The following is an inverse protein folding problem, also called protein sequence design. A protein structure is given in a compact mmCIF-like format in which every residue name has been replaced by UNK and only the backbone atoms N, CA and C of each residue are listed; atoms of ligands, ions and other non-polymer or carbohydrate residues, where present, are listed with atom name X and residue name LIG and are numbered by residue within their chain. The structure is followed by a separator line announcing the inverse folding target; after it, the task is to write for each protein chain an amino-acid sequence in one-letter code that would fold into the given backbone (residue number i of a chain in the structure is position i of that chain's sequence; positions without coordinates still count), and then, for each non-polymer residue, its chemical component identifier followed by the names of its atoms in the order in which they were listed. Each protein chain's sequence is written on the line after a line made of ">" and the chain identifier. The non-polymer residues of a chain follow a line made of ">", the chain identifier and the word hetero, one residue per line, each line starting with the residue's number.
data_IF_869362769771
#
_entry.id   IF_869362769771
#
_cell.length_a   1.000
_cell.length_b   1.000
_cell.length_c   1.000
_cell.angle_alpha   90.00
_cell.angle_beta   90.00
_cell.angle_gamma   90.00
#
_symmetry.space_group_name_H-M   'P 1'
#
loop_
_entity.id
_entity.type
_entity.pdbx_description
1 polymer ?
#
# COMPACT_ATOMS: atom_id res chain seq x y z
N UNK A 1 7.70 17.06 -11.29
CA UNK A 1 7.57 16.19 -11.83
C UNK A 1 6.11 16.19 -11.63
N UNK A 2 5.57 15.99 -13.15
CA UNK A 2 4.13 15.28 -13.05
C UNK A 2 3.56 13.77 -12.93
N UNK A 3 2.87 13.61 -12.33
CA UNK A 3 3.03 11.83 -11.96
C UNK A 3 1.76 11.12 -13.32
N UNK A 4 2.51 10.35 -13.68
CA UNK A 4 1.49 10.11 -15.21
C UNK A 4 0.25 9.44 -14.72
N UNK A 5 -0.49 9.61 -15.91
CA UNK A 5 -1.80 9.55 -15.56
C UNK A 5 -2.02 8.02 -14.89
N UNK A 6 -1.24 7.07 -15.49
CA UNK A 6 -2.07 6.21 -15.11
C UNK A 6 -1.38 5.36 -13.78
N UNK A 7 -0.79 6.01 -12.76
CA UNK A 7 -0.58 6.26 -11.70
C UNK A 7 -1.11 6.91 -10.93
N UNK A 8 -1.78 7.91 -11.08
CA UNK A 8 -2.47 8.77 -10.53
C UNK A 8 -3.55 8.02 -9.29
N UNK A 9 -4.52 7.19 -10.14
CA UNK A 9 -4.75 6.13 -9.16
C UNK A 9 -4.32 5.56 -7.98
N UNK A 10 -3.12 4.95 -8.06
CA UNK A 10 -2.41 4.29 -6.79
C UNK A 10 -2.08 5.73 -6.07
N UNK A 11 -1.67 6.79 -6.96
CA UNK A 11 -1.31 7.48 -5.50
C UNK A 11 -2.44 7.85 -4.44
N UNK A 12 -3.18 8.33 -5.07
CA UNK A 12 -4.95 8.33 -4.33
C UNK A 12 -4.80 7.17 -3.24
N UNK A 13 -5.01 5.97 -3.54
CA UNK A 13 -4.69 5.03 -2.94
C UNK A 13 -3.96 5.23 -1.79
N UNK A 14 -2.20 5.72 -2.03
CA UNK A 14 -1.35 5.67 -1.55
C UNK A 14 -1.63 6.64 -0.32
N UNK A 15 -2.23 7.63 -0.68
CA UNK A 15 -2.45 8.90 0.70
C UNK A 15 -3.30 8.53 0.85
N UNK A 16 -4.37 7.49 1.25
CA UNK A 16 -5.39 6.52 1.97
C UNK A 16 -4.68 5.64 2.88
N UNK A 17 -3.32 4.80 2.39
CA UNK A 17 -2.52 3.95 2.93
C UNK A 17 -1.84 5.07 4.26
N UNK A 18 -1.32 5.62 3.67
CA UNK A 18 -0.70 6.73 4.67
C UNK A 18 -1.43 7.50 5.69
N UNK A 19 -2.86 7.83 5.40
CA UNK A 19 -3.53 8.09 6.17
C UNK A 19 -3.96 7.38 7.40
N UNK A 20 -4.24 6.07 6.83
CA UNK A 20 -4.45 4.97 7.93
C UNK A 20 -3.41 4.14 8.49
N UNK A 21 -2.21 4.08 8.47
CA UNK A 21 -1.17 4.28 8.75
C UNK A 21 -0.98 5.26 9.59
N UNK A 22 -0.53 6.44 9.58
CA UNK A 22 -1.15 7.95 10.89
C UNK A 22 -1.75 7.49 11.60
N UNK A 23 -3.00 6.70 11.43
CA UNK A 23 -3.95 6.86 12.45
C UNK A 23 -3.54 5.64 13.18
N UNK A 24 -3.43 4.42 12.80
CA UNK A 24 -3.28 3.02 13.53
C UNK A 24 -1.33 3.90 14.36
N UNK A 25 -0.66 4.16 13.82
CA UNK A 25 0.55 4.80 14.51
C UNK A 25 0.04 5.83 16.15
N UNK A 26 -0.69 6.52 15.62
CA UNK A 26 -0.98 7.48 16.68
C UNK A 26 -2.46 7.08 17.57
N UNK A 27 -2.84 5.78 17.35
CA UNK A 27 -3.81 5.08 17.96
C UNK A 27 -4.01 5.00 19.56
N UNK A 28 -2.84 4.57 19.91
CA UNK A 28 -2.34 4.85 21.48
C UNK A 28 -2.78 6.12 22.03
N UNK A 29 -1.95 6.97 21.48
CA UNK A 29 -2.29 8.79 22.05
C UNK A 29 -3.59 9.32 21.97
N UNK A 30 -4.53 8.72 21.00
CA UNK A 30 -5.44 9.32 21.21
C UNK A 30 -6.48 8.63 21.48
N UNK A 31 -6.37 7.52 22.20
CA UNK A 31 -6.87 6.64 22.86
C UNK A 31 -8.54 5.75 22.19
N UNK A 32 -8.17 5.14 20.92
CA UNK A 32 -9.17 5.17 20.22
C UNK A 32 -8.56 3.58 19.50
N UNK A 33 -7.43 2.99 19.87
CA UNK A 33 -7.19 1.69 19.68
C UNK A 33 -7.92 0.26 19.00
N UNK A 34 -9.15 0.44 19.45
CA UNK A 34 -10.24 -0.60 19.44
C UNK A 34 -11.09 -0.11 17.95
N UNK A 35 -11.28 1.15 17.69
CA UNK A 35 -11.38 1.54 16.33
C UNK A 35 -11.04 1.73 15.34
N UNK A 36 -9.71 2.12 15.71
CA UNK A 36 -8.51 1.68 14.76
C UNK A 36 -8.18 -0.02 14.41
N UNK A 37 -8.27 -0.42 14.88
CA UNK A 37 -8.01 -2.00 14.69
C UNK A 37 -9.52 -2.61 13.57
N UNK A 38 -10.06 -2.41 13.99
CA UNK A 38 -11.38 -2.48 13.37
C UNK A 38 -11.86 -1.86 12.39
N UNK A 39 -11.37 -0.42 11.85
CA UNK A 39 -11.00 -0.26 10.65
C UNK A 39 -10.13 -0.89 9.56
N UNK A 40 -8.64 -1.19 9.93
CA UNK A 40 -7.99 -2.03 9.72
C UNK A 40 -8.42 -3.27 8.89
N UNK A 41 -9.15 -3.90 10.26
CA UNK A 41 -9.13 -5.69 9.37
C UNK A 41 -10.79 -5.31 8.40
N UNK A 42 -11.61 -4.17 8.51
CA UNK A 42 -12.56 -4.42 7.30
C UNK A 42 -12.36 -3.52 5.87
N UNK A 43 -10.92 -2.84 6.18
CA UNK A 43 -10.31 -2.36 4.92
C UNK A 43 -9.33 -3.21 4.26
N UNK A 44 -9.08 -3.64 5.14
CA UNK A 44 -7.69 -4.66 4.61
C UNK A 44 -8.45 -6.27 4.16
N UNK A 45 -9.50 -6.75 4.62
CA UNK A 45 -10.48 -7.90 3.93
C UNK A 45 -10.99 -7.53 2.67
N UNK A 46 -11.38 -6.04 2.31
CA UNK A 46 -12.28 -5.80 1.58
C UNK A 46 -11.15 -5.27 -0.36
N UNK A 47 -10.69 -4.44 0.49
CA UNK A 47 -9.83 -2.89 -0.11
C UNK A 47 -7.89 -3.29 -0.95
N UNK A 48 -7.80 -3.34 0.95
CA UNK A 48 -5.89 -3.59 0.15
C UNK A 48 -5.50 -5.02 -0.74
N UNK A 49 -6.27 -5.76 -0.56
CA UNK A 49 -6.12 -7.18 -1.12
C UNK A 49 -5.89 -6.44 -2.72
N UNK A 50 -7.12 -6.25 -3.31
CA UNK A 50 -7.21 -5.70 -4.39
C UNK A 50 -6.21 -4.85 -5.23
N UNK A 51 -5.68 -3.77 -4.13
CA UNK A 51 -5.00 -2.75 -4.37
C UNK A 51 -3.13 -3.53 -4.20
N UNK A 52 -2.43 -4.53 -3.91
CA UNK A 52 -1.72 -5.33 -3.91
C UNK A 52 -1.45 -6.39 -5.46
N UNK A 53 -2.99 -6.81 -5.69
CA UNK A 53 -2.93 -7.91 -6.41
C UNK A 53 -2.39 -6.90 -8.06
N UNK A 54 -3.15 -5.80 -8.06
CA UNK A 54 -2.98 -4.82 -9.28
C UNK A 54 -1.60 -4.51 -9.13
N UNK A 55 -0.83 -4.06 -7.98
CA UNK A 55 0.46 -3.75 -8.18
C UNK A 55 1.45 -4.91 -8.39
N UNK A 56 1.16 -6.28 -8.10
CA UNK A 56 1.67 -7.00 -7.87
C UNK A 56 1.63 -7.78 -9.72
N UNK A 57 0.06 -7.82 -10.34
CA UNK A 57 0.26 -7.98 -11.68
C UNK A 57 0.43 -6.99 -12.64
N UNK A 58 0.06 -5.49 -12.80
CA UNK A 58 0.59 -4.74 -13.62
C UNK A 58 1.67 -3.57 -13.67
N UNK A 59 2.23 -3.62 -11.83
CA UNK A 59 3.11 -2.64 -11.88
C UNK A 59 4.41 -3.03 -11.59
N UNK A 60 4.71 -4.62 -10.73
CA UNK A 60 5.84 -5.07 -10.31
C UNK A 60 6.71 -5.27 -11.87
N UNK A 61 5.36 -6.29 -12.77
CA UNK A 61 6.44 -6.93 -13.96
C UNK A 61 7.21 -5.73 -14.73
N UNK A 62 6.66 -4.54 -14.66
CA UNK A 62 7.26 -3.40 -15.44
C UNK A 62 9.10 -3.40 -15.22
N UNK A 63 9.17 -3.45 -13.42
CA UNK A 63 10.00 -2.76 -12.92
C UNK A 63 11.57 -4.27 -12.60
N UNK A 64 10.40 -5.73 -12.58
CA UNK A 64 11.60 -6.94 -12.11
C UNK A 64 12.55 -7.15 -12.66
N UNK A 65 12.75 -6.75 -14.28
CA UNK A 65 14.08 -7.03 -14.74
C UNK A 65 15.22 -6.16 -13.76
N UNK A 66 14.86 -4.98 -13.43
CA UNK A 66 15.87 -4.46 -12.99
C UNK A 66 16.11 -3.91 -11.74
N UNK A 67 14.86 -4.28 -11.22
CA UNK A 67 14.58 -4.15 -9.53
C UNK A 67 14.29 -5.55 -8.96
N UNK A 68 14.88 -6.56 -9.12
CA UNK A 68 14.13 -8.19 -8.37
C UNK A 68 14.00 -7.83 -7.09
N UNK A 69 14.99 -7.48 -6.68
CA UNK A 69 15.52 -7.40 -4.74
C UNK A 69 14.16 -6.05 -4.07
N UNK A 70 13.66 -5.43 -4.74
CA UNK A 70 12.71 -4.52 -4.44
C UNK A 70 11.14 -4.97 -4.68
N UNK A 71 11.15 -5.52 -6.10
CA UNK A 71 9.93 -6.06 -6.20
C UNK A 71 9.60 -7.48 -5.38
N UNK A 72 10.36 -8.26 -5.13
CA UNK A 72 10.46 -9.43 -3.72
C UNK A 72 10.21 -8.69 -2.54
N UNK A 73 10.80 -7.64 -1.80
CA UNK A 73 10.20 -6.86 -0.64
C UNK A 73 9.25 -6.10 -0.88
N UNK A 74 8.69 -5.72 -1.87
CA UNK A 74 7.58 -4.96 -1.80
C UNK A 74 6.30 -6.84 -1.81
N UNK A 75 5.84 -7.70 -2.60
CA UNK A 75 5.43 -9.04 -2.45
C UNK A 75 5.43 -9.74 -0.62
N UNK A 76 6.49 -9.47 -0.05
CA UNK A 76 6.70 -9.87 1.80
C UNK A 76 6.06 -9.13 2.23
N UNK A 77 6.26 -7.55 2.05
CA UNK A 77 5.64 -6.73 2.63
C UNK A 77 4.24 -7.10 2.44
N UNK A 78 3.54 -7.04 1.63
CA UNK A 78 2.03 -7.41 1.40
C UNK A 78 1.55 -8.43 1.72
N UNK A 79 2.28 -9.39 1.92
CA UNK A 79 1.84 -10.75 2.88
C UNK A 79 2.25 -10.32 4.18
N UNK A 80 3.04 -9.70 4.94
CA UNK A 80 3.24 -9.30 6.33
C UNK A 80 2.19 -8.44 6.51
N UNK A 81 1.75 -7.63 5.62
CA UNK A 81 1.04 -6.25 6.05
C UNK A 81 -0.67 -7.17 5.92
N UNK A 82 -1.07 -8.08 5.37
CA UNK A 82 -2.26 -8.59 5.65
C UNK A 82 -2.22 -9.60 6.40
N UNK A 83 -1.08 -10.17 7.15
CA UNK A 83 -1.13 -11.21 8.71
C UNK A 83 -1.91 -10.45 9.36
N UNK A 84 -1.25 -9.11 9.40
CA UNK A 84 -0.73 -7.99 10.30
C UNK A 84 -1.68 -8.11 10.70
N UNK A 85 -2.76 -7.23 9.37
CA UNK A 85 -4.18 -7.07 9.46
C UNK A 85 -5.18 -8.12 10.09
N UNK A 86 -5.06 -8.92 9.57
CA UNK A 86 -6.46 -10.37 10.34
C UNK A 86 -5.65 -10.21 11.46
N UNK A 87 -4.60 -10.36 12.39
CA UNK A 87 -4.68 -10.59 13.81
C UNK A 87 -4.67 -9.32 14.53
N UNK A 88 -5.38 -8.60 13.99
CA UNK A 88 -4.23 -6.44 14.12
C UNK A 88 -5.24 -6.62 15.82
N UNK A 89 -4.32 -6.02 17.23
CA UNK A 89 -4.87 -5.90 18.28
C UNK A 89 -3.66 -4.68 18.33
N UNK A 90 -4.30 -3.73 19.65
CA UNK A 90 -3.45 -2.74 20.00
C UNK A 90 -2.22 -2.79 20.15
N UNK A 91 -1.57 -3.67 20.61
CA UNK A 91 -0.12 -4.06 20.86
C UNK A 91 0.26 -4.10 19.43
N UNK A 92 -0.01 -4.48 18.05
CA UNK A 92 0.50 -4.46 16.69
C UNK A 92 0.19 -3.05 16.32
N UNK A 93 -0.54 -2.58 16.74
CA UNK A 93 -1.21 -1.00 15.75
C UNK A 93 -0.19 -0.21 15.00
N UNK A 94 1.19 -0.27 15.99
CA UNK A 94 2.47 0.89 15.78
C UNK A 94 3.42 0.18 14.69
N UNK A 95 3.20 -1.19 15.00
CA UNK A 95 3.90 -2.06 13.94
C UNK A 95 3.76 -2.06 12.91
N UNK A 96 2.31 -2.47 12.60
CA UNK A 96 1.40 -2.26 11.04
C UNK A 96 1.58 -0.83 10.74
N UNK A 97 1.62 0.17 11.61
CA UNK A 97 1.63 1.42 10.59
C UNK A 97 2.89 2.22 10.16
N UNK A 98 3.71 1.68 11.10
CA UNK A 98 5.00 1.76 10.99
C UNK A 98 5.61 0.90 9.56
N UNK A 99 4.96 -0.19 9.07
CA UNK A 99 5.54 -0.75 8.38
C UNK A 99 4.30 -0.60 6.58
N UNK A 100 3.23 0.07 7.05
CA UNK A 100 2.20 0.46 6.00
C UNK A 100 3.31 1.60 5.49
N UNK A 101 3.74 2.47 6.65
CA UNK A 101 3.70 3.92 6.03
C UNK A 101 5.18 3.98 4.78
N UNK A 102 6.00 3.15 5.36
CA UNK A 102 7.65 2.69 4.91
C UNK A 102 6.92 2.18 4.01
N UNK A 103 6.75 1.14 3.43
CA UNK A 103 5.97 0.36 2.17
C UNK A 103 5.33 1.21 1.33
N UNK A 104 4.58 2.12 1.54
CA UNK A 104 3.37 3.26 0.87
C UNK A 104 4.85 4.03 0.32
N UNK A 105 5.44 4.48 1.10
CA UNK A 105 6.54 5.77 0.69
C UNK A 105 7.32 5.06 -0.01
N UNK A 106 8.47 4.53 -0.04
CA UNK A 106 8.89 3.33 -1.26
C UNK A 106 8.18 2.88 -2.35
N UNK A 107 7.70 2.91 -2.51
CA UNK A 107 6.81 2.45 -3.79
C UNK A 107 6.85 3.68 -4.59
N UNK A 108 6.00 4.85 -3.68
CA UNK A 108 5.68 6.17 -4.22
C UNK A 108 6.96 6.76 -4.67
N UNK A 109 8.52 6.90 -3.63
CA UNK A 109 8.82 7.82 -3.66
C UNK A 109 10.48 7.37 -4.24
N UNK A 110 10.66 5.39 -4.47
CA UNK A 110 11.65 5.49 -5.24
C UNK A 110 11.52 3.95 -5.66
N UNK A 111 10.82 2.71 -5.54
CA UNK A 111 10.53 1.99 -6.93
C UNK A 111 9.59 2.66 -8.21
N UNK A 112 8.39 3.20 -7.74
CA UNK A 112 7.59 3.40 -9.04
C UNK A 112 7.91 4.30 -10.14
N UNK A 113 9.19 5.63 -9.77
CA UNK A 113 9.77 6.45 -10.58
C UNK A 113 11.00 5.41 -11.03
N UNK A 114 11.11 4.12 -11.25
CA UNK A 114 11.94 3.39 -12.01
C UNK A 114 11.36 2.57 -12.92
N UNK A 115 9.82 2.74 -12.92
CA UNK A 115 9.20 2.31 -14.17
C UNK A 115 9.68 3.53 -15.51
N UNK A 116 10.05 2.38 -16.68
CA UNK A 116 10.30 3.28 -17.53
C UNK A 116 9.27 3.88 -18.21
N UNK A 117 9.36 5.27 -18.81
CA UNK A 117 8.20 5.67 -19.03
C UNK A 117 7.48 5.12 -20.48
N UNK A 118 8.34 4.32 -21.73
CA UNK A 118 7.94 3.22 -22.44
C UNK A 118 7.05 2.40 -22.45
N UNK A 119 6.78 2.07 -21.11
CA UNK A 119 6.31 0.73 -20.67
C UNK A 119 5.09 1.48 -19.15
N UNK A 120 4.68 2.84 -19.22
CA UNK A 120 3.20 3.37 -18.50
C UNK A 120 2.47 3.11 -19.03
N UNK A 121 2.37 2.93 -20.69
CA UNK A 121 1.02 2.45 -21.75
C UNK A 121 0.73 1.11 -21.34
N UNK A 122 1.64 0.04 -20.65
CA UNK A 122 1.08 -1.26 -20.89
C UNK A 122 0.24 -1.13 -19.14
N UNK A 123 0.60 -0.19 -18.08
CA UNK A 123 -1.04 -0.22 -17.25
C UNK A 123 -1.87 -0.07 -17.72
N UNK A 124 -3.17 -0.86 -17.25
CA UNK A 124 -4.55 -1.15 -17.33
C UNK A 124 -5.11 0.07 -16.73
N UNK A 125 -6.12 0.87 -16.95
CA UNK A 125 -6.68 1.60 -16.27
C UNK A 125 -7.29 1.06 -15.05
N UNK A 126 -6.71 1.77 -14.34
CA UNK A 126 -7.15 1.33 -12.54
C UNK A 126 -8.54 1.98 -12.04
N UNK A 127 -9.34 1.54 -12.84
CA UNK A 127 -10.67 2.20 -12.73
C UNK A 127 -11.45 2.54 -11.36
N UNK A 128 -10.84 1.60 -10.16
CA UNK A 128 -11.53 1.43 -8.78
C UNK A 128 -10.16 2.25 -7.88
N UNK A 129 -11.23 3.19 -7.15
CA UNK A 129 -9.91 3.63 -5.85
C UNK A 129 -10.94 2.36 -4.53
N UNK A 130 -9.71 1.32 -5.40
CA UNK A 130 -10.34 0.37 -4.24
C UNK A 130 -10.15 0.50 -2.44
N UNK A 131 -9.26 1.72 -2.47
CA UNK A 131 -8.74 2.33 -0.82
C UNK A 131 -10.02 2.77 -0.55
N UNK A 132 -10.94 2.94 0.43
CA UNK A 132 -12.20 3.34 1.08
C UNK A 132 -12.02 3.36 3.03
N UNK A 133 -11.81 4.45 3.52
CA UNK A 133 -11.37 4.42 4.96
C UNK A 133 -12.68 5.25 5.80
#
# INVERSE_FOLDING_TARGET
>A
MQIPQQLIALTKEHHLSLSLANKAINAKNLDNEGVICQLITKTFERNFLAHFNFEEQYILPLLIQNNQQDCQRIVDEHKLLLELAKNINPATLLKFGALLREHTRFEDRTLFKKIPMESLNKIPPHENNHLKL
#
